data_IF_615709862295
#
_entry.id   IF_615709862295
#
_cell.length_a   1.000
_cell.length_b   1.000
_cell.length_c   1.000
_cell.angle_alpha   90.00
_cell.angle_beta   90.00
_cell.angle_gamma   90.00
#
_symmetry.space_group_name_H-M   'P 1'
#
loop_
_entity.id
_entity.type
_entity.pdbx_description
1 polymer ?
#
# COMPACT_ATOMS: atom_id res chain seq x y z
N UNK A 1 -59.51 2.68 -30.10
CA UNK A 1 -58.33 2.81 -30.90
C UNK A 1 -57.22 3.46 -29.92
N UNK A 2 -56.69 2.50 -29.76
CA UNK A 2 -55.15 2.35 -29.52
C UNK A 2 -54.78 3.50 -28.24
N UNK A 3 -54.08 2.60 -27.19
CA UNK A 3 -53.30 3.09 -26.27
C UNK A 3 -52.06 3.47 -25.90
N UNK A 4 -51.42 4.28 -25.70
CA UNK A 4 -50.26 4.92 -26.46
C UNK A 4 -49.09 4.20 -25.06
N UNK A 5 -48.53 3.12 -25.02
CA UNK A 5 -47.44 2.62 -24.66
C UNK A 5 -46.22 3.61 -24.28
N UNK A 6 -46.27 4.29 -23.66
CA UNK A 6 -45.29 5.15 -22.46
C UNK A 6 -44.11 3.97 -22.52
N UNK A 7 -42.95 3.94 -23.32
CA UNK A 7 -41.79 3.00 -23.57
C UNK A 7 -40.67 4.10 -22.94
N UNK A 8 -40.41 3.65 -21.47
CA UNK A 8 -39.75 4.90 -21.26
C UNK A 8 -38.21 4.01 -21.86
N UNK A 9 -37.69 4.56 -22.53
CA UNK A 9 -36.76 4.09 -23.14
C UNK A 9 -35.44 4.25 -21.84
N UNK A 10 -35.10 3.71 -20.88
CA UNK A 10 -34.16 3.90 -19.51
C UNK A 10 -32.40 3.69 -20.89
N UNK A 11 -32.26 4.40 -21.26
CA UNK A 11 -30.47 4.53 -21.89
C UNK A 11 -29.85 4.26 -20.49
N UNK A 12 -29.45 3.42 -19.95
CA UNK A 12 -28.34 2.49 -19.46
C UNK A 12 -27.75 3.08 -20.04
N UNK A 13 -26.90 4.25 -19.88
CA UNK A 13 -25.68 4.85 -20.00
C UNK A 13 -24.54 4.32 -19.07
N UNK A 14 -24.43 2.86 -19.44
CA UNK A 14 -22.87 2.16 -18.75
C UNK A 14 -21.81 3.18 -18.77
N UNK A 15 -21.70 3.90 -17.94
CA UNK A 15 -20.53 4.68 -17.85
C UNK A 15 -19.48 3.52 -17.38
N UNK A 16 -19.05 3.40 -18.28
CA UNK A 16 -17.53 2.56 -17.85
C UNK A 16 -16.69 3.47 -17.52
N UNK A 17 -16.61 3.21 -16.79
CA UNK A 17 -15.02 4.53 -15.68
C UNK A 17 -14.14 3.99 -16.28
N UNK A 18 -13.53 4.11 -17.26
CA UNK A 18 -12.38 3.59 -18.23
C UNK A 18 -11.46 4.53 -16.98
N UNK A 19 -10.15 3.54 -17.01
CA UNK A 19 -8.80 4.12 -15.95
C UNK A 19 -8.08 4.32 -17.28
N UNK A 20 -7.66 5.42 -17.25
CA UNK A 20 -6.16 5.39 -18.06
C UNK A 20 -5.26 6.31 -17.10
N UNK A 21 -3.64 5.32 -17.56
CA UNK A 21 -3.00 5.64 -16.79
C UNK A 21 -1.80 6.34 -18.01
N UNK A 22 -0.84 7.46 -17.92
CA UNK A 22 -0.68 8.63 -18.49
C UNK A 22 1.05 8.71 -17.93
N UNK A 23 1.63 8.21 -18.60
CA UNK A 23 3.47 8.62 -18.05
C UNK A 23 3.49 9.89 -17.65
N UNK A 24 4.25 10.36 -16.35
CA UNK A 24 4.66 12.12 -16.61
C UNK A 24 6.33 11.79 -16.53
N UNK A 25 6.49 11.09 -15.92
CA UNK A 25 8.19 10.61 -15.45
C UNK A 25 8.81 9.37 -15.10
N UNK A 26 10.42 9.21 -15.80
CA UNK A 26 10.93 8.31 -15.50
C UNK A 26 12.21 8.60 -14.88
N UNK A 27 12.35 7.46 -14.07
CA UNK A 27 13.55 8.12 -12.76
C UNK A 27 14.70 6.78 -12.46
N UNK A 28 15.52 7.33 -12.49
CA UNK A 28 16.80 5.99 -12.60
C UNK A 28 16.45 5.68 -10.85
N UNK A 29 16.60 6.93 -10.12
CA UNK A 29 16.29 6.78 -8.62
C UNK A 29 15.47 7.60 -7.84
N UNK A 30 14.86 7.09 -7.06
CA UNK A 30 13.71 7.93 -6.07
C UNK A 30 13.70 7.92 -4.63
N UNK A 31 14.10 8.70 -3.65
CA UNK A 31 13.89 8.10 -2.21
C UNK A 31 12.93 9.38 -1.64
N UNK A 32 11.81 9.01 -0.47
CA UNK A 32 11.49 10.25 0.36
C UNK A 32 12.35 10.47 1.28
N UNK A 33 13.17 9.53 1.56
CA UNK A 33 14.29 10.05 2.85
C UNK A 33 15.78 9.84 2.67
N UNK A 34 16.24 10.19 3.71
CA UNK A 34 17.83 10.24 3.40
C UNK A 34 18.00 8.41 3.66
N UNK A 35 18.97 8.70 2.59
CA UNK A 35 19.91 7.42 2.27
C UNK A 35 21.21 7.26 2.72
N UNK A 36 21.39 6.43 3.55
CA UNK A 36 23.05 6.12 4.17
C UNK A 36 23.94 5.41 3.19
N UNK A 37 24.81 6.01 2.93
CA UNK A 37 25.93 5.57 1.71
C UNK A 37 26.95 3.89 2.75
N UNK A 38 27.00 4.43 4.20
CA UNK A 38 27.61 3.33 4.97
C UNK A 38 26.55 2.05 5.04
N UNK A 39 25.26 1.75 3.92
CA UNK A 39 24.35 0.66 4.49
C UNK A 39 24.36 0.30 2.92
N UNK A 40 24.44 -1.27 3.01
CA UNK A 40 24.07 -1.97 2.42
C UNK A 40 22.97 -2.54 1.55
N UNK A 41 22.36 -1.98 0.49
CA UNK A 41 20.96 -2.00 0.37
C UNK A 41 21.07 -2.71 -1.12
N UNK A 42 20.11 -3.89 -0.97
CA UNK A 42 19.59 -4.97 -2.26
C UNK A 42 18.23 -4.71 -2.57
N UNK A 43 17.88 -5.15 -3.70
CA UNK A 43 16.76 -5.37 -4.48
C UNK A 43 15.77 -5.89 -3.79
N UNK A 44 14.61 -5.60 -3.62
CA UNK A 44 13.69 -6.03 -2.58
C UNK A 44 12.42 -6.74 -3.02
N UNK A 45 12.27 -5.79 -4.13
CA UNK A 45 11.67 -6.47 -4.94
C UNK A 45 11.10 -6.10 -6.48
N UNK A 46 10.81 -6.41 -7.60
CA UNK A 46 10.47 -5.98 -8.67
C UNK A 46 9.40 -5.82 -9.50
N UNK A 47 9.10 -4.36 -9.86
CA UNK A 47 8.07 -3.67 -10.90
C UNK A 47 6.91 -4.01 -9.24
N UNK A 48 6.70 -2.98 -8.41
CA UNK A 48 6.22 -2.95 -7.60
C UNK A 48 5.44 -1.51 -8.00
N UNK A 49 4.13 -1.70 -7.60
CA UNK A 49 2.83 -0.70 -7.75
C UNK A 49 2.10 -0.39 -9.02
N UNK A 50 2.11 -1.49 -10.55
CA UNK A 50 2.08 -1.60 -11.50
C UNK A 50 0.41 -2.03 -12.04
N UNK A 51 0.00 -3.13 -10.82
CA UNK A 51 -1.24 -3.75 -11.19
C UNK A 51 -2.24 -2.64 -11.12
N UNK A 52 -3.73 -3.22 -12.16
CA UNK A 52 -4.92 -2.78 -12.32
C UNK A 52 -5.51 -2.93 -10.46
N UNK A 53 -5.22 -3.85 -9.64
CA UNK A 53 -6.03 -4.13 -8.33
C UNK A 53 -5.21 -2.99 -7.70
N UNK A 54 -3.99 -2.93 -7.43
CA UNK A 54 -2.91 -1.64 -6.65
C UNK A 54 -3.75 -0.64 -6.99
N UNK A 55 -3.29 -0.01 -8.45
CA UNK A 55 -4.23 1.30 -8.47
C UNK A 55 -5.31 1.22 -8.39
N UNK A 56 -6.81 0.83 -8.67
CA UNK A 56 -7.79 0.66 -7.46
C UNK A 56 -8.29 1.15 -6.12
N UNK A 57 -6.96 -0.37 -5.59
CA UNK A 57 -6.89 -0.02 -4.24
C UNK A 57 -6.63 1.40 -3.74
N UNK A 58 -5.38 1.91 -4.44
CA UNK A 58 -5.05 3.48 -4.35
C UNK A 58 -6.24 4.90 -4.05
N UNK A 59 -7.19 4.46 -5.20
CA UNK A 59 -8.67 5.14 -5.30
C UNK A 59 -9.33 4.78 -4.23
N UNK A 60 -9.51 3.66 -3.82
CA UNK A 60 -10.37 2.97 -2.62
C UNK A 60 -9.79 3.98 -1.40
N UNK A 61 -8.60 3.82 -1.18
CA UNK A 61 -7.86 4.52 -0.24
C UNK A 61 -8.00 6.24 -0.05
N UNK A 62 -7.37 6.33 -1.13
CA UNK A 62 -7.60 8.20 -1.40
C UNK A 62 -9.29 8.24 -1.17
N UNK A 63 -10.48 7.65 -1.42
CA UNK A 63 -11.71 8.55 -0.82
C UNK A 63 -11.60 7.53 0.33
N UNK A 64 -11.44 7.19 1.32
CA UNK A 64 -11.30 7.18 2.95
C UNK A 64 -10.46 8.29 3.27
N UNK A 65 -9.55 8.40 3.07
CA UNK A 65 -8.75 9.75 3.60
C UNK A 65 -8.84 11.00 3.50
N UNK A 66 -10.02 11.52 2.89
CA UNK A 66 -10.66 13.06 2.25
C UNK A 66 -10.94 13.60 3.56
N UNK A 67 -10.23 13.16 4.90
CA UNK A 67 -9.99 14.31 6.08
C UNK A 67 -8.82 15.06 6.23
N UNK A 68 -8.13 14.63 5.46
CA UNK A 68 -6.48 15.15 5.51
C UNK A 68 -5.96 15.82 3.93
N UNK A 69 -7.10 16.59 3.39
CA UNK A 69 -6.98 17.29 2.08
C UNK A 69 -7.03 18.87 2.63
N UNK A 70 -6.34 19.70 2.06
CA UNK A 70 -6.87 21.02 2.07
C UNK A 70 -8.18 21.78 1.92
N UNK A 71 -8.88 22.36 3.09
CA UNK A 71 -10.51 22.58 2.63
C UNK A 71 -10.08 24.13 2.13
N UNK A 72 -10.07 23.97 0.22
CA UNK A 72 -10.43 25.21 -0.72
C UNK A 72 -10.51 24.62 -2.44
N UNK A 73 -10.10 23.62 -2.73
CA UNK A 73 -9.86 23.70 -4.03
C UNK A 73 -11.29 22.53 -4.95
N UNK A 74 -11.84 23.53 -5.15
CA UNK A 74 -13.83 23.29 -5.53
C UNK A 74 -13.37 22.83 -7.03
N UNK A 75 -12.25 21.96 -7.47
CA UNK A 75 -12.51 21.40 -8.95
C UNK A 75 -11.76 20.39 -9.42
N UNK A 76 -10.49 19.81 -8.98
CA UNK A 76 -9.39 18.86 -9.32
C UNK A 76 -8.89 18.40 -7.94
N UNK A 77 -9.91 16.87 -8.00
CA UNK A 77 -9.63 16.61 -6.66
C UNK A 77 -8.60 15.35 -7.34
N UNK A 78 -7.15 15.86 -7.10
CA UNK A 78 -5.70 15.06 -7.35
C UNK A 78 -5.71 14.51 -5.89
N UNK A 79 -5.94 13.04 -5.40
CA UNK A 79 -6.09 12.93 -4.54
C UNK A 79 -4.70 12.56 -3.94
N UNK A 80 -3.45 12.40 -4.38
CA UNK A 80 -2.28 12.38 -3.93
C UNK A 80 -1.25 12.83 -4.58
N UNK A 81 -0.21 13.19 -4.17
CA UNK A 81 1.11 14.02 -4.66
C UNK A 81 2.16 12.73 -5.41
N UNK A 82 2.74 13.49 -6.05
CA UNK A 82 4.18 12.05 -6.63
C UNK A 82 4.68 11.97 -5.71
N UNK A 83 4.97 12.46 -3.97
CA UNK A 83 5.78 11.78 -2.92
C UNK A 83 5.00 10.70 -2.16
N UNK A 84 4.14 11.37 -1.84
CA UNK A 84 3.01 9.87 -1.14
C UNK A 84 2.49 8.55 -2.11
N UNK A 85 2.87 8.96 -3.30
CA UNK A 85 2.51 7.41 -4.44
C UNK A 85 3.63 6.70 -4.46
N UNK A 86 5.17 7.35 -4.05
CA UNK A 86 6.47 6.63 -4.25
C UNK A 86 6.32 5.94 -2.85
N UNK A 87 6.10 6.88 -1.48
CA UNK A 87 6.72 6.46 -0.28
C UNK A 87 5.24 5.48 -0.06
N UNK A 88 4.17 5.44 -0.69
CA UNK A 88 3.35 3.89 -0.59
C UNK A 88 3.60 2.83 -1.28
N UNK A 89 4.35 3.16 -2.66
CA UNK A 89 4.70 1.90 -3.14
C UNK A 89 6.38 1.02 -2.44
N UNK A 90 6.86 2.21 -1.78
CA UNK A 90 8.17 1.87 -0.88
C UNK A 90 7.39 1.15 0.37
N UNK A 91 6.12 1.34 0.82
CA UNK A 91 6.17 1.06 1.76
C UNK A 91 5.27 -0.30 2.03
N UNK A 92 4.57 -0.60 0.60
CA UNK A 92 4.59 -2.23 0.09
C UNK A 92 5.27 -3.30 0.91
N UNK A 93 6.69 -2.56 0.56
CA UNK A 93 7.68 -3.73 0.56
C UNK A 93 8.17 -3.64 2.08
N UNK A 94 8.61 -4.21 2.97
CA UNK A 94 9.11 -4.72 4.05
C UNK A 94 10.68 -4.50 3.56
N UNK A 95 11.59 -3.65 4.80
CA UNK A 95 12.48 -2.99 4.69
C UNK A 95 12.47 -1.98 3.01
N UNK A 96 11.56 -1.60 2.33
CA UNK A 96 12.17 -1.20 1.69
C UNK A 96 12.29 0.33 1.99
N UNK A 97 13.26 1.30 1.40
CA UNK A 97 13.83 2.20 1.64
C UNK A 97 13.81 3.41 0.54
N UNK A 98 14.01 2.71 -0.85
CA UNK A 98 13.74 3.63 -1.96
C UNK A 98 13.66 3.03 -3.00
N UNK A 99 13.28 3.71 -4.07
CA UNK A 99 12.56 3.07 -5.51
C UNK A 99 14.10 3.36 -6.68
N UNK A 100 14.57 2.15 -7.78
CA UNK A 100 14.87 2.19 -8.84
C UNK A 100 14.14 1.98 -10.03
N UNK A 101 14.72 2.47 -11.23
CA UNK A 101 13.92 1.97 -12.53
C UNK A 101 12.78 2.98 -11.91
N UNK A 102 11.87 3.89 -11.96
CA UNK A 102 10.39 4.36 -11.37
C UNK A 102 9.97 4.97 -12.22
N UNK A 103 9.00 4.67 -13.02
CA UNK A 103 7.79 5.08 -13.62
C UNK A 103 6.68 6.03 -12.89
N UNK A 104 6.59 7.27 -13.41
CA UNK A 104 4.99 7.74 -12.01
C UNK A 104 4.14 8.21 -13.48
N UNK A 105 3.21 7.87 -13.17
CA UNK A 105 1.84 7.59 -13.90
C UNK A 105 1.03 8.91 -13.27
N UNK A 106 0.37 9.53 -14.19
CA UNK A 106 -0.63 10.08 -14.13
C UNK A 106 -2.04 9.25 -13.95
N UNK A 107 -3.23 8.65 -13.79
CA UNK A 107 -3.76 7.72 -13.26
C UNK A 107 -5.19 8.71 -13.56
N UNK A 108 -6.19 8.75 -14.38
CA UNK A 108 -7.55 9.13 -14.31
C UNK A 108 -8.60 8.44 -14.23
N UNK A 109 -9.53 8.44 -13.76
CA UNK A 109 -10.88 7.80 -13.23
C UNK A 109 -11.65 8.99 -13.18
N UNK A 110 -12.30 9.28 -14.49
CA UNK A 110 -13.79 10.41 -14.22
C UNK A 110 -12.98 11.68 -14.60
N UNK A 111 -13.85 12.22 -13.16
CA UNK A 111 -12.96 13.63 -13.17
C UNK A 111 -11.56 13.43 -11.93
N UNK A 112 -11.40 12.29 -11.41
CA UNK A 112 -10.81 12.16 -10.38
C UNK A 112 -8.95 11.47 -11.11
N UNK A 113 -7.94 11.98 -10.31
CA UNK A 113 -7.05 12.19 -10.88
C UNK A 113 -5.86 11.73 -9.59
N UNK A 114 -5.09 10.97 -9.54
CA UNK A 114 -4.15 10.59 -8.41
C UNK A 114 -2.55 10.36 -9.21
N UNK A 115 -1.11 10.31 -8.64
CA UNK A 115 -0.25 9.59 -9.15
C UNK A 115 -0.31 8.53 -8.93
N UNK A 116 0.81 7.40 -9.31
CA UNK A 116 0.74 5.86 -8.84
C UNK A 116 2.26 5.82 -9.66
N UNK A 117 3.02 4.77 -8.62
CA UNK A 117 4.43 4.95 -9.19
C UNK A 117 4.71 3.25 -9.41
N UNK A 118 5.86 3.24 -10.08
CA UNK A 118 5.82 1.70 -10.53
C UNK A 118 8.01 1.44 -10.97
N UNK A 119 8.41 0.61 -10.03
CA UNK A 119 9.39 0.29 -10.47
C UNK A 119 10.23 -0.76 -9.19
N UNK A 120 11.38 -0.65 -9.33
CA UNK A 120 12.31 -1.82 -7.97
C UNK A 120 12.29 -0.81 -6.84
N UNK A 121 12.19 -1.29 -6.06
CA UNK A 121 12.13 -1.64 -4.50
C UNK A 121 13.39 -2.17 -3.90
N UNK A 122 14.11 -1.11 -3.43
CA UNK A 122 15.62 -0.99 -2.86
C UNK A 122 15.41 -0.90 -1.42
N UNK A 123 16.20 -1.77 -0.63
CA UNK A 123 16.07 -1.79 1.04
C UNK A 123 17.36 -2.26 1.49
N UNK A 124 17.07 -2.87 2.72
CA UNK A 124 18.08 -3.36 3.57
C UNK A 124 17.14 -5.24 3.72
N UNK A 125 17.94 -6.11 3.59
CA UNK A 125 17.07 -7.63 3.85
C UNK A 125 16.72 -7.67 5.46
N UNK A 126 15.43 -7.62 5.32
CA UNK A 126 14.40 -7.75 6.62
C UNK A 126 14.98 -9.45 7.40
N UNK A 127 16.21 -9.12 7.94
CA UNK A 127 16.90 -10.37 9.04
C UNK A 127 15.92 -9.86 10.40
N UNK A 128 15.95 -8.20 10.42
CA UNK A 128 15.52 -7.59 11.30
C UNK A 128 14.65 -6.09 11.18
N UNK A 129 13.42 -6.37 10.82
CA UNK A 129 12.54 -5.33 11.01
C UNK A 129 11.87 -4.99 12.05
N UNK A 130 11.83 -3.39 12.31
CA UNK A 130 11.11 -3.74 13.41
C UNK A 130 11.68 -4.44 14.30
N UNK A 131 12.76 -4.55 14.81
CA UNK A 131 13.56 -5.21 15.49
C UNK A 131 13.17 -6.73 16.09
N UNK A 132 12.48 -7.69 14.81
CA UNK A 132 11.73 -8.85 15.42
C UNK A 132 12.79 -9.72 13.71
N UNK A 133 12.82 -10.68 14.33
CA UNK A 133 13.07 -11.86 14.25
C UNK A 133 12.16 -13.34 14.42
N UNK A 134 12.54 -13.75 12.63
CA UNK A 134 11.97 -15.47 12.87
C UNK A 134 12.24 -16.35 13.61
N UNK A 135 10.79 -16.49 14.11
CA UNK A 135 11.57 -17.13 15.55
C UNK A 135 11.23 -16.72 16.61
N UNK A 136 11.06 -15.46 16.57
CA UNK A 136 10.98 -14.59 18.07
C UNK A 136 9.54 -14.88 18.77
N UNK A 137 9.75 -15.07 20.28
CA UNK A 137 8.89 -15.21 20.83
C UNK A 137 7.56 -14.10 20.72
N UNK A 138 6.74 -13.64 21.13
CA UNK A 138 5.52 -13.05 20.99
C UNK A 138 4.07 -12.82 21.88
N UNK A 139 3.60 -11.90 21.95
CA UNK A 139 2.27 -11.78 22.98
C UNK A 139 1.48 -10.92 21.84
N UNK A 140 0.90 -11.19 21.30
CA UNK A 140 -0.24 -10.14 20.79
C UNK A 140 -1.57 -10.09 20.78
N UNK A 141 -2.03 -8.80 20.75
CA UNK A 141 -3.43 -8.50 21.65
C UNK A 141 -5.02 -8.92 19.91
N UNK A 142 -5.59 -9.72 20.39
CA UNK A 142 -6.82 -10.12 19.76
C UNK A 142 -8.18 -10.20 20.32
N UNK A 143 -8.90 -9.08 19.66
CA UNK A 143 -10.56 -9.62 20.79
C UNK A 143 -10.12 -8.82 22.16
N UNK A 144 -9.14 -7.92 22.01
CA UNK A 144 -9.13 -7.48 23.35
C UNK A 144 -8.34 -8.65 24.59
N UNK A 145 -8.05 -9.80 24.11
CA UNK A 145 -6.81 -10.50 24.72
C UNK A 145 -5.62 -10.55 24.37
N UNK A 146 -4.89 -11.02 25.20
CA UNK A 146 -3.20 -11.33 24.62
C UNK A 146 -3.14 -12.82 24.48
N UNK A 147 -2.59 -13.12 23.32
CA UNK A 147 -2.45 -14.84 23.53
C UNK A 147 -0.57 -14.55 22.74
N UNK A 148 -0.23 -15.97 22.85
CA UNK A 148 1.21 -15.88 21.86
C UNK A 148 1.19 -16.58 20.68
N UNK A 149 1.86 -16.39 20.44
CA UNK A 149 2.99 -16.68 18.89
C UNK A 149 4.17 -16.72 19.08
N UNK A 150 4.74 -17.30 17.49
CA UNK A 150 6.12 -17.35 17.38
C UNK A 150 6.02 -16.04 15.80
N UNK A 151 6.74 -14.67 16.16
CA UNK A 151 7.39 -14.29 14.62
C UNK A 151 7.75 -15.10 13.49
N UNK A 152 6.81 -15.00 12.10
CA UNK A 152 7.24 -15.89 10.92
C UNK A 152 7.96 -14.66 9.82
N UNK A 153 7.08 -13.89 10.07
CA UNK A 153 7.83 -12.94 9.27
C UNK A 153 7.07 -11.08 8.55
N UNK A 154 7.19 -10.80 7.68
CA UNK A 154 7.02 -9.13 7.54
C UNK A 154 6.26 -9.62 6.49
N UNK A 155 4.70 -8.83 6.55
CA UNK A 155 4.33 -9.08 5.10
C UNK A 155 4.12 -7.72 4.34
N UNK A 156 4.25 -6.89 5.39
CA UNK A 156 3.84 -5.14 5.24
C UNK A 156 4.91 -4.43 5.91
N UNK A 157 5.02 -2.69 5.51
CA UNK A 157 5.25 -1.86 6.53
C UNK A 157 4.20 -2.25 8.09
N UNK A 158 2.50 -2.37 7.76
CA UNK A 158 2.44 -2.53 9.21
C UNK A 158 1.84 -3.66 9.72
N UNK A 159 1.99 -4.30 9.07
CA UNK A 159 1.36 -5.97 9.31
C UNK A 159 2.56 -6.95 9.29
N UNK A 160 2.94 -8.20 10.47
CA UNK A 160 3.80 -9.44 10.11
C UNK A 160 2.45 -10.39 9.94
N UNK A 161 3.35 -11.44 10.05
CA UNK A 161 3.07 -12.92 9.88
C UNK A 161 3.54 -13.11 11.46
N UNK A 162 2.32 -14.02 11.92
CA UNK A 162 2.56 -14.72 13.46
C UNK A 162 2.04 -16.29 13.26
N UNK A 163 2.68 -17.15 13.70
CA UNK A 163 2.32 -18.90 13.93
C UNK A 163 1.88 -18.73 15.93
N UNK A 164 0.61 -18.58 15.61
CA UNK A 164 -0.22 -19.55 17.03
C UNK A 164 0.14 -20.28 17.53
N UNK A 165 -0.64 -20.38 18.98
CA UNK A 165 0.02 -21.75 19.47
C UNK A 165 -0.66 -23.41 18.80
N UNK A 166 -1.98 -23.07 18.23
CA UNK A 166 -2.64 -23.49 17.24
C UNK A 166 -1.97 -24.21 15.74
N UNK A 167 -0.73 -23.66 15.67
CA UNK A 167 -0.20 -23.70 14.29
C UNK A 167 0.06 -22.88 13.23
N UNK A 168 -1.40 -22.23 12.85
CA UNK A 168 -2.02 -21.41 12.15
C UNK A 168 -1.32 -19.53 12.20
N UNK A 169 -0.93 -19.93 10.83
CA UNK A 169 -0.24 -18.55 10.58
C UNK A 169 -1.62 -17.11 10.10
N UNK A 170 -1.46 -15.85 10.96
CA UNK A 170 -1.67 -15.30 10.96
C UNK A 170 -1.54 -13.66 10.79
N UNK A 171 -2.26 -12.95 10.18
CA UNK A 171 -1.58 -11.54 10.16
C UNK A 171 -2.38 -10.86 11.33
N UNK A 172 -1.03 -10.11 12.17
CA UNK A 172 -1.06 -8.75 12.74
C UNK A 172 -0.48 -7.64 12.85
N UNK A 173 -0.88 -6.57 13.26
CA UNK A 173 -0.15 -5.76 12.95
C UNK A 173 1.23 -5.24 14.04
N UNK A 174 1.99 -4.51 13.73
CA UNK A 174 3.52 -4.27 14.67
C UNK A 174 3.11 -3.38 15.51
N UNK A 175 2.08 -2.60 16.07
CA UNK A 175 1.23 -2.08 17.28
C UNK A 175 0.48 -2.83 18.12
N UNK A 176 0.33 -4.56 17.18
CA UNK A 176 -0.27 -5.26 18.38
C UNK A 176 0.55 -6.39 19.37
N UNK A 177 1.97 -6.23 18.75
CA UNK A 177 2.88 -7.49 19.61
C UNK A 177 3.42 -6.82 20.23
N UNK A 178 4.17 -7.66 20.91
CA UNK A 178 5.51 -7.38 22.06
C UNK A 178 6.02 -8.80 22.41
N UNK A 179 7.40 -8.30 22.23
CA UNK A 179 8.56 -9.30 22.59
C UNK A 179 7.82 -9.77 24.15
N UNK A 180 8.04 -11.38 24.30
CA UNK A 180 7.89 -11.90 25.50
C UNK A 180 9.64 -12.19 25.81
N UNK A 181 9.76 -11.37 26.60
CA UNK A 181 10.85 -11.39 27.37
C UNK A 181 10.92 -13.03 27.89
N UNK A 182 11.65 -13.86 27.62
CA UNK A 182 12.00 -15.23 28.49
C UNK A 182 12.79 -14.59 29.72
N UNK A 183 11.86 -14.60 30.85
CA UNK A 183 12.33 -14.71 32.07
C UNK A 183 12.85 -15.50 32.87
N UNK A 184 14.72 -15.14 32.50
CA UNK A 184 15.17 -16.30 33.20
C UNK A 184 15.35 -16.87 34.67
#
# INVERSE_FOLDING_TARGET
>A
MKKTNFFILVTSFMFCSCITKTPVADLNMVSTRNINSNTEYELLSSYQGSTKKEVKSTFKEAKKNKKQMPKGSKKEKIVWNIEDAINRTIKTVPGGEYMMNCKIYLVKKGVKRLFACEGDVWGVKTGEFHGWKQGDKLTYKKFGKYLYGEFVGHKDFMNCLIKNTDGKIIEVKYTDIVKTEESK
#
